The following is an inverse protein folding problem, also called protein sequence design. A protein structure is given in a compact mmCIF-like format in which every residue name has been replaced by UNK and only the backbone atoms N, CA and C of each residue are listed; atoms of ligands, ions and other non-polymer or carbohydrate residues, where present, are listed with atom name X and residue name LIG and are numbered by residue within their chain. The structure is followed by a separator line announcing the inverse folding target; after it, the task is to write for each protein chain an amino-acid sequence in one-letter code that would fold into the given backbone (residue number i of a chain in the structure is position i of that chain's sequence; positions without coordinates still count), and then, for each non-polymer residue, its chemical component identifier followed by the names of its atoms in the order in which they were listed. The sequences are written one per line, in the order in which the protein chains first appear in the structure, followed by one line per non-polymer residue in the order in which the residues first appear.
data_IF_294560923139
#
_entry.id   IF_294560923139
#
_cell.length_a   1.000
_cell.length_b   1.000
_cell.length_c   1.000
_cell.angle_alpha   90.00
_cell.angle_beta   90.00
_cell.angle_gamma   90.00
#
_symmetry.space_group_name_H-M   'P 1'
#
loop_
_entity.id
_entity.type
_entity.pdbx_description
1 polymer ?
#
# COMPACT_ATOMS: atom_id res chain seq x y z
N UNK A 1 0.78 -10.34 8.92
CA UNK A 1 1.22 -10.57 7.61
C UNK A 1 2.74 -10.79 7.20
N UNK A 2 3.79 -11.60 8.25
CA UNK A 2 5.52 -11.53 8.03
C UNK A 2 5.85 -10.77 7.17
N UNK A 3 5.94 -9.31 6.82
CA UNK A 3 6.77 -8.16 5.98
C UNK A 3 6.92 -7.10 6.89
N UNK A 4 8.19 -7.11 6.81
CA UNK A 4 8.70 -5.64 6.95
C UNK A 4 8.34 -4.46 6.80
N UNK A 5 7.84 -3.74 8.22
CA UNK A 5 7.12 -2.62 7.86
C UNK A 5 7.73 -1.77 7.25
N UNK A 6 9.00 -1.25 6.76
CA UNK A 6 9.74 -0.69 6.15
C UNK A 6 9.23 -1.13 4.71
N UNK A 7 9.50 -2.42 4.32
CA UNK A 7 8.56 -2.76 3.15
C UNK A 7 7.14 -2.15 3.05
N UNK A 8 6.65 -2.22 4.16
CA UNK A 8 5.09 -1.69 3.41
C UNK A 8 4.98 -0.47 3.63
N UNK A 9 5.53 0.53 4.08
CA UNK A 9 5.96 1.63 4.27
C UNK A 9 6.39 2.19 3.05
N UNK A 10 7.57 1.55 2.84
CA UNK A 10 8.40 1.74 1.08
C UNK A 10 7.13 1.74 0.10
N UNK A 11 6.22 0.50 0.24
CA UNK A 11 5.09 0.58 -0.46
C UNK A 11 4.33 2.02 -0.36
N UNK A 12 3.30 1.83 0.38
CA UNK A 12 2.37 3.23 0.86
C UNK A 12 3.34 4.46 -0.07
N UNK A 13 4.37 4.66 0.00
CA UNK A 13 5.05 5.95 -0.09
C UNK A 13 5.06 6.02 -1.37
N UNK A 14 5.17 4.66 -2.18
CA UNK A 14 5.73 4.94 -3.83
C UNK A 14 3.82 5.37 -4.17
N UNK A 15 3.57 4.11 -4.03
CA UNK A 15 2.03 4.20 -4.40
C UNK A 15 0.99 5.80 -4.05
N UNK A 16 1.19 6.35 -3.42
CA UNK A 16 0.80 7.46 -2.59
C UNK A 16 1.92 8.83 -3.19
N UNK A 17 2.66 8.69 -3.53
CA UNK A 17 3.70 9.71 -3.68
C UNK A 17 4.00 10.35 -2.19
N UNK A 18 4.09 9.74 -1.29
CA UNK A 18 4.37 10.31 0.01
C UNK A 18 3.19 10.68 0.70
N UNK A 19 1.68 9.96 0.41
CA UNK A 19 0.70 10.50 0.76
C UNK A 19 0.11 11.83 -0.16
N UNK A 20 0.99 12.24 -1.41
CA UNK A 20 0.63 13.37 -1.74
C UNK A 20 -0.47 13.12 -3.11
N UNK A 21 -0.58 12.15 -3.17
CA UNK A 21 -1.62 11.55 -4.51
C UNK A 21 -2.27 10.55 -4.02
N UNK A 22 -3.03 10.63 -2.48
CA UNK A 22 -4.05 9.92 -1.96
C UNK A 22 -5.24 9.70 -2.59
N UNK A 23 -6.07 8.59 -2.26
CA UNK A 23 -7.54 8.38 -3.24
C UNK A 23 -8.81 9.46 -2.11
N UNK A 24 -9.06 9.87 -2.22
CA UNK A 24 -10.11 10.62 -1.74
C UNK A 24 -11.00 10.99 -2.29
N UNK A 25 -12.22 10.83 -1.32
CA UNK A 25 -13.71 11.22 -1.89
C UNK A 25 -13.88 12.30 -3.12
N UNK A 26 -15.18 12.11 -3.42
CA UNK A 26 -15.31 13.96 -3.88
C UNK A 26 -15.41 14.77 -2.89
N UNK A 27 -15.45 16.16 -3.26
CA UNK A 27 -15.46 17.18 -2.74
C UNK A 27 -17.26 16.97 -1.85
N UNK A 28 -17.06 17.06 -0.85
CA UNK A 28 -18.82 17.18 0.57
C UNK A 28 -18.93 18.94 0.07
N UNK A 29 -20.18 18.89 0.43
CA UNK A 29 -20.70 20.65 0.44
C UNK A 29 -19.93 21.91 1.04
N UNK A 30 -19.31 21.31 1.64
CA UNK A 30 -18.21 21.96 2.55
C UNK A 30 -17.15 22.54 1.91
N UNK A 31 -16.60 21.33 1.04
CA UNK A 31 -15.36 21.47 -0.22
C UNK A 31 -14.45 20.62 0.82
N UNK A 32 -14.57 19.91 1.67
CA UNK A 32 -13.71 19.08 2.14
C UNK A 32 -13.69 17.60 1.75
N UNK A 33 -12.47 16.81 1.25
CA UNK A 33 -12.68 15.16 1.07
C UNK A 33 -11.84 14.59 2.11
N UNK A 34 -12.90 13.35 1.97
CA UNK A 34 -12.35 12.40 3.17
C UNK A 34 -11.21 11.16 2.52
N UNK A 35 -10.27 10.93 3.71
CA UNK A 35 -9.57 10.32 3.24
C UNK A 35 -10.22 8.32 3.04
N UNK A 36 -9.46 7.98 1.53
CA UNK A 36 -10.20 6.44 1.81
C UNK A 36 -9.43 5.58 2.76
N UNK A 37 -8.01 6.22 2.94
CA UNK A 37 -7.29 5.05 3.48
C UNK A 37 -6.67 4.05 2.74
N UNK A 38 -6.84 4.36 1.53
CA UNK A 38 -6.10 3.40 0.11
C UNK A 38 -5.19 3.33 -0.49
N UNK A 39 -3.90 2.88 0.81
CA UNK A 39 -2.56 3.48 0.17
C UNK A 39 -2.11 2.85 -0.47
N UNK A 40 -2.79 1.28 -0.97
CA UNK A 40 -2.25 -0.05 -1.95
C UNK A 40 -3.26 0.36 -3.47
N UNK A 41 -4.00 1.34 -3.84
CA UNK A 41 -4.60 1.64 -4.86
C UNK A 41 -5.43 0.27 -5.05
N UNK A 42 -6.00 -0.39 -4.62
CA UNK A 42 -6.89 -1.62 -4.28
C UNK A 42 -8.18 -1.40 -4.98
N UNK A 43 -8.26 -1.96 -6.30
CA UNK A 43 -9.84 -1.57 -7.34
C UNK A 43 -10.37 -2.51 -6.32
N UNK A 44 -12.00 -1.69 -6.25
CA UNK A 44 -13.11 -2.34 -5.75
C UNK A 44 -13.45 -3.47 -7.27
N UNK A 45 -13.52 -4.26 -7.11
CA UNK A 45 -14.29 -5.33 -8.05
C UNK A 45 -15.37 -6.09 -7.67
N UNK A 46 -16.25 -6.29 -8.68
CA UNK A 46 -17.77 -6.86 -8.05
C UNK A 46 -17.40 -7.75 -7.36
N UNK A 47 -16.84 -8.24 -6.11
CA UNK A 47 -16.55 -8.94 -5.06
C UNK A 47 -16.62 -7.42 -4.08
N UNK A 48 -16.59 -7.20 -3.99
CA UNK A 48 -16.18 -6.38 -3.16
C UNK A 48 -17.42 -5.31 -2.36
N UNK A 49 -17.76 -4.92 -1.41
CA UNK A 49 -19.42 -4.82 -0.88
C UNK A 49 -18.77 -3.58 0.51
N UNK A 50 -17.83 -3.58 0.27
CA UNK A 50 -17.47 -2.31 1.60
C UNK A 50 -17.54 -0.89 0.67
N UNK A 51 -17.21 0.20 1.35
CA UNK A 51 -17.62 1.51 0.67
C UNK A 51 -16.18 1.84 -0.48
N UNK A 52 -16.43 2.50 -1.13
CA UNK A 52 -15.72 2.74 -2.45
C UNK A 52 -15.81 4.42 -3.17
N UNK A 53 -14.53 4.73 -3.62
CA UNK A 53 -14.35 6.00 -4.19
C UNK A 53 -14.23 5.75 -5.41
N UNK A 54 -14.84 6.54 -6.27
CA UNK A 54 -14.94 6.50 -8.20
C UNK A 54 -13.92 7.97 -8.60
N UNK A 55 -12.80 7.46 -8.86
CA UNK A 55 -12.04 8.32 -9.53
C UNK A 55 -11.90 7.93 -10.83
N UNK A 56 -11.67 9.52 -11.44
CA UNK A 56 -11.62 9.71 -12.70
C UNK A 56 -10.14 9.57 -12.93
N UNK A 57 -9.81 8.48 -14.09
CA UNK A 57 -7.99 8.49 -14.44
C UNK A 57 -8.17 8.86 -15.79
N UNK A 58 -6.80 9.33 -16.31
CA UNK A 58 -6.40 9.51 -17.53
C UNK A 58 -5.43 8.41 -18.01
N UNK A 59 -6.09 7.46 -18.82
CA UNK A 59 -4.78 6.18 -19.14
C UNK A 59 -4.96 6.36 -20.46
N UNK A 60 -3.26 6.30 -20.96
CA UNK A 60 -2.83 6.61 -22.65
C UNK A 60 -3.18 4.80 -22.89
N UNK A 61 -4.09 4.39 -23.58
CA UNK A 61 -4.25 3.33 -24.67
C UNK A 61 -4.23 4.12 -26.18
N UNK A 62 -3.03 2.98 -27.01
CA UNK A 62 -2.79 3.08 -27.94
C UNK A 62 -2.20 4.65 -28.59
N UNK A 63 -1.55 5.10 -27.19
CA UNK A 63 -0.83 6.40 -27.91
C UNK A 63 -2.08 7.90 -27.77
N UNK A 64 -3.40 7.41 -27.15
CA UNK A 64 -4.62 8.43 -27.14
C UNK A 64 -5.32 8.43 -25.27
N UNK A 65 -5.21 9.89 -25.06
CA UNK A 65 -5.46 9.83 -23.72
C UNK A 65 -7.00 9.68 -23.39
N UNK A 66 -7.48 8.63 -23.04
CA UNK A 66 -8.69 7.65 -22.61
C UNK A 66 -9.34 8.62 -20.87
N UNK A 67 -10.35 9.09 -20.95
CA UNK A 67 -10.93 9.21 -19.54
C UNK A 67 -11.96 7.88 -19.22
N UNK A 68 -11.17 7.25 -18.05
CA UNK A 68 -11.69 5.91 -17.54
C UNK A 68 -12.20 6.19 -15.89
N UNK A 69 -13.11 6.04 -15.41
CA UNK A 69 -13.87 5.88 -14.09
C UNK A 69 -13.12 4.49 -13.37
N UNK A 70 -12.62 4.35 -12.33
CA UNK A 70 -12.10 3.55 -11.86
C UNK A 70 -12.40 3.76 -10.38
N UNK A 71 -13.41 2.41 -9.84
CA UNK A 71 -13.93 2.44 -8.83
C UNK A 71 -12.48 1.53 -7.42
N UNK A 72 -12.16 2.13 -6.75
CA UNK A 72 -11.34 2.38 -5.48
C UNK A 72 -11.79 1.64 -3.96
N UNK A 73 -11.42 0.53 -3.39
CA UNK A 73 -11.78 0.47 -2.14
C UNK A 73 -11.56 1.85 -1.00
N UNK A 74 -12.70 1.74 -0.25
CA UNK A 74 -12.38 3.00 0.67
C UNK A 74 -12.67 2.15 2.11
N UNK A 75 -11.79 2.70 2.97
CA UNK A 75 -11.76 2.26 4.35
C UNK A 75 -11.90 2.87 5.57
N UNK A 76 -12.54 2.59 6.82
CA UNK A 76 -12.75 3.34 7.61
C UNK A 76 -11.40 3.86 8.63
N UNK A 77 -10.22 3.14 8.28
CA UNK A 77 -9.11 3.48 8.92
C UNK A 77 -7.82 3.23 8.15
N UNK A 78 -6.70 3.45 8.62
CA UNK A 78 -5.52 3.02 8.00
C UNK A 78 -5.67 0.97 8.42
N UNK A 79 -5.94 0.96 9.68
CA UNK A 79 -5.91 -0.25 10.26
C UNK A 79 -6.53 -0.94 9.17
N UNK A 80 -7.63 -0.87 8.42
CA UNK A 80 -8.46 -1.44 7.77
C UNK A 80 -8.00 -1.71 6.63
N UNK A 81 -7.13 -0.68 6.05
CA UNK A 81 -6.89 -0.30 5.02
C UNK A 81 -5.65 -1.65 5.32
N UNK A 82 -5.31 -1.51 5.68
CA UNK A 82 -3.59 -2.21 5.92
C UNK A 82 -4.43 -3.90 6.09
N UNK A 83 -5.28 -4.52 6.77
CA UNK A 83 -5.62 -5.76 7.02
C UNK A 83 -6.52 -6.31 5.87
N UNK A 84 -6.99 -5.33 4.90
CA UNK A 84 -7.34 -5.79 3.49
C UNK A 84 -6.54 -5.88 2.40
N UNK A 85 -5.15 -4.77 2.66
CA UNK A 85 -3.93 -4.94 1.74
C UNK A 85 -3.21 -6.80 1.97
N UNK A 86 -3.10 -6.99 3.39
CA UNK A 86 -2.61 -8.44 4.23
C UNK A 86 -3.58 -9.45 3.43
N UNK A 87 -4.96 -9.26 3.28
CA UNK A 87 -5.38 -9.95 2.76
C UNK A 87 -5.46 -10.34 1.21
N UNK A 88 -5.41 -9.13 0.70
CA UNK A 88 -5.47 -9.45 -0.94
C UNK A 88 -3.96 -9.78 -1.18
N UNK A 89 -2.81 -9.36 -0.31
CA UNK A 89 -1.46 -10.31 -0.22
C UNK A 89 -1.37 -11.92 0.24
N UNK A 90 -2.93 -12.48 0.30
CA UNK A 90 -2.87 -14.13 0.32
C UNK A 90 -3.00 -14.98 -0.74
N UNK A 91 -2.96 -13.89 -2.11
CA UNK A 91 -3.46 -14.98 -3.00
C UNK A 91 -2.40 -15.35 -3.59
N UNK A 92 -2.56 -17.00 -3.98
CA UNK A 92 -1.60 -17.85 -4.41
C UNK A 92 -0.36 -17.09 -5.37
N UNK A 93 -0.91 -16.02 -6.04
CA UNK A 93 0.06 -15.35 -7.09
C UNK A 93 1.26 -14.40 -6.29
N UNK A 94 1.18 -14.32 -4.96
CA UNK A 94 1.81 -12.85 -4.03
C UNK A 94 2.65 -13.96 -3.07
N UNK A 95 2.61 -15.60 -3.09
CA UNK A 95 2.73 -16.26 -1.67
C UNK A 95 4.87 -16.30 -1.85
N UNK A 96 5.45 -16.56 -2.93
CA UNK A 96 6.33 -15.99 -2.90
C UNK A 96 7.55 -14.92 -2.48
N UNK A 97 6.75 -13.28 -2.81
CA UNK A 97 6.18 -12.39 -2.19
C UNK A 97 6.21 -12.43 -0.62
N UNK A 98 5.60 -13.23 -0.25
CA UNK A 98 4.98 -13.23 1.48
C UNK A 98 6.17 -14.01 2.08
N UNK A 99 6.60 -15.37 1.37
CA UNK A 99 7.35 -16.29 2.09
C UNK A 99 9.11 -15.09 2.10
N UNK A 100 9.59 -14.26 1.56
CA UNK A 100 10.37 -13.14 1.29
C UNK A 100 10.06 -12.21 2.36
N UNK A 101 9.26 -12.11 2.68
CA UNK A 101 8.59 -10.51 3.52
C UNK A 101 9.49 -9.80 4.53
N UNK A 102 10.68 -10.85 5.28
CA UNK A 102 11.58 -10.06 5.68
C UNK A 102 13.16 -9.49 4.99
N UNK A 103 12.97 -9.80 3.44
CA UNK A 103 14.15 -9.50 2.33
C UNK A 103 12.99 -8.43 1.87
N UNK A 104 13.53 -6.67 1.95
CA UNK A 104 12.50 -5.85 1.18
C UNK A 104 12.68 -5.96 -0.30
N UNK A 105 14.04 -5.96 -0.72
CA UNK A 105 14.78 -6.52 -1.74
C UNK A 105 14.35 -7.91 -2.81
N UNK A 106 13.89 -8.96 -2.06
CA UNK A 106 13.58 -10.11 -2.82
C UNK A 106 11.87 -10.19 -2.63
N UNK A 107 11.67 -9.50 -1.95
CA UNK A 107 10.03 -9.59 -1.51
C UNK A 107 9.69 -8.19 -2.77
N UNK A 108 10.06 -7.39 -3.08
CA UNK A 108 9.68 -6.52 -4.26
C UNK A 108 9.80 -6.85 -5.41
N UNK A 109 10.89 -7.99 -5.80
CA UNK A 109 10.93 -8.52 -6.65
C UNK A 109 9.97 -9.70 -6.86
N UNK A 110 9.54 -10.50 -6.00
CA UNK A 110 8.77 -11.16 -6.31
C UNK A 110 7.15 -10.24 -7.01
N UNK A 111 6.86 -9.73 -6.11
CA UNK A 111 5.61 -8.41 -6.37
C UNK A 111 5.67 -8.41 -7.52
N UNK A 112 6.69 -7.60 -8.39
CA UNK A 112 7.17 -7.39 -9.68
C UNK A 112 6.80 -8.65 -10.87
N UNK A 113 7.51 -9.53 -10.13
CA UNK A 113 7.55 -10.70 -11.13
C UNK A 113 6.03 -11.37 -11.32
N UNK A 114 5.08 -11.34 -9.83
CA UNK A 114 3.35 -11.94 -9.70
C UNK A 114 2.34 -10.56 -10.49
N UNK A 115 3.64 -9.67 -10.84
CA UNK A 115 2.59 -8.88 -11.65
C UNK A 115 1.89 -7.94 -10.84
N UNK A 116 2.09 -7.67 -9.66
CA UNK A 116 1.39 -6.55 -8.71
C UNK A 116 1.85 -5.34 -9.21
N UNK A 117 2.40 -4.53 -10.05
CA UNK A 117 2.72 -3.36 -10.69
C UNK A 117 3.35 -3.57 -12.47
N UNK A 118 2.94 -2.85 -12.93
CA UNK A 118 3.37 -2.82 -14.89
C UNK A 118 4.53 -2.32 -14.49
N UNK A 119 5.02 -1.18 -14.34
CA UNK A 119 5.71 -0.48 -13.95
C UNK A 119 7.53 -1.77 -13.73
N UNK A 120 8.51 -1.86 -14.95
CA UNK A 120 9.73 -2.56 -15.21
C UNK A 120 10.64 -1.97 -14.15
N UNK A 121 10.48 -1.02 -13.15
CA UNK A 121 11.87 -0.58 -11.82
C UNK A 121 10.51 -0.38 -11.10
N UNK A 122 9.83 -1.49 -10.58
CA UNK A 122 8.49 -1.35 -9.17
C UNK A 122 9.97 -1.94 -8.45
N UNK A 123 10.21 -3.00 -8.27
CA UNK A 123 11.13 -3.63 -6.91
C UNK A 123 12.28 -2.64 -6.88
N UNK A 124 13.10 -2.01 -8.17
CA UNK A 124 14.12 -0.95 -7.65
C UNK A 124 13.65 0.58 -6.95
N UNK A 125 12.02 0.44 -7.15
CA UNK A 125 11.69 1.78 -6.57
C UNK A 125 11.33 1.25 -4.92
N UNK A 126 11.13 0.39 -4.59
CA UNK A 126 10.67 0.18 -3.49
C UNK A 126 12.35 0.06 -2.81
N UNK A 127 12.77 -0.55 -3.19
CA UNK A 127 14.20 -0.63 -2.58
C UNK A 127 15.03 0.89 -2.73
N UNK A 128 15.03 1.15 -3.04
CA UNK A 128 15.19 2.75 -2.76
C UNK A 128 14.80 3.72 -1.89
N UNK A 129 13.33 3.50 -1.98
CA UNK A 129 12.65 3.91 -0.77
C UNK A 129 13.12 3.96 0.12
N UNK A 130 13.12 2.57 0.78
CA UNK A 130 13.59 1.13 2.04
C UNK A 130 15.12 1.63 2.28
N UNK A 131 15.47 2.19 1.27
CA UNK A 131 17.18 2.49 1.58
C UNK A 131 17.30 3.97 2.17
N UNK A 132 16.18 4.76 1.70
CA UNK A 132 16.78 6.33 1.84
C UNK A 132 16.63 6.45 2.92
N UNK A 133 17.52 8.17 3.37
CA UNK A 133 17.68 8.43 4.40
C UNK A 133 16.26 9.07 5.51
N UNK A 134 15.52 9.32 4.75
CA UNK A 134 14.02 9.70 5.48
C UNK A 134 13.32 8.46 5.93
N UNK A 135 13.89 7.43 5.27
CA UNK A 135 13.47 6.00 5.83
C UNK A 135 13.72 5.33 7.13
N UNK A 136 15.56 5.59 7.06
CA UNK A 136 16.37 5.00 8.07
C UNK A 136 16.18 6.05 9.42
N UNK A 137 15.61 7.40 8.88
CA UNK A 137 15.50 7.93 10.26
C UNK A 137 14.19 7.86 11.09
N UNK A 138 13.33 7.82 10.16
CA UNK A 138 11.92 7.53 10.92
C UNK A 138 11.60 6.47 11.13
N UNK A 139 12.41 5.11 11.06
CA UNK A 139 12.18 3.90 11.64
C UNK A 139 13.48 3.29 12.22
N UNK A 140 13.22 3.55 13.40
CA UNK A 140 14.85 3.18 14.26
C UNK A 140 14.45 1.47 13.98
N UNK A 141 15.48 0.87 13.75
CA UNK A 141 15.70 -0.43 13.87
C UNK A 141 14.88 -1.57 14.63
N UNK A 142 15.28 -0.86 16.09
CA UNK A 142 14.85 -1.13 17.51
C UNK A 142 13.19 -1.52 17.21
N UNK A 143 12.61 -0.67 16.60
CA UNK A 143 11.19 -0.36 17.25
C UNK A 143 10.17 -2.02 17.26
N UNK A 144 10.68 -2.91 16.26
CA UNK A 144 9.77 -4.58 16.41
C UNK A 144 10.14 -4.99 17.79
N UNK A 145 11.13 -4.55 18.20
CA UNK A 145 11.51 -5.35 19.61
C UNK A 145 10.27 -4.99 20.95
N UNK A 146 9.94 -3.29 21.33
CA UNK A 146 9.48 -2.53 22.17
C UNK A 146 8.27 -3.31 22.30
N UNK A 147 7.31 -3.84 21.33
CA UNK A 147 6.25 -4.64 21.78
C UNK A 147 6.41 -5.98 22.86
N UNK A 148 7.36 -6.64 22.90
CA UNK A 148 7.66 -7.57 24.07
C UNK A 148 7.51 -7.71 25.20
N UNK A 149 7.91 -6.56 25.60
CA UNK A 149 8.28 -6.28 27.04
C UNK A 149 7.33 -5.40 27.63
N UNK A 150 5.77 -5.45 28.28
CA UNK A 150 5.25 -4.75 29.42
C UNK A 150 4.49 -6.01 29.83
N UNK A 151 5.75 -6.51 30.83
CA UNK A 151 5.04 -7.32 31.60
C UNK A 151 5.07 -6.70 33.15
N UNK A 152 3.57 -6.36 33.18
CA UNK A 152 3.04 -5.53 34.51
C UNK A 152 3.68 -5.72 35.74
N UNK A 153 4.22 -4.92 36.25
CA UNK A 153 4.53 -5.33 37.77
C UNK A 153 3.22 -5.16 38.58
N UNK A 154 3.19 -6.47 39.23
CA UNK A 154 2.21 -6.48 40.54
C UNK A 154 3.22 -6.33 41.75
N UNK A 155 2.59 -5.14 41.90
CA UNK A 155 3.04 -4.59 43.50
C UNK A 155 1.64 -4.14 44.09
#
# INVERSE_FOLDING_TARGET
MGVSPTAIISQAALETGWGKFMIHSAEDTKGDKENSFNFFGIKADSRWEGDKVSVTTHEYRDGKRVTEKADFRSYPSIEAGLKDYSNFLKAERYEKAMAAGSNIEEYAKQLQQAGYATDPQYAQKISRIANSDVMKNSIPENSVQASAVMEVPRG
#
